data_IF_843561914514
#
_entry.id   IF_843561914514
#
_cell.length_a   1.000
_cell.length_b   1.000
_cell.length_c   1.000
_cell.angle_alpha   90.00
_cell.angle_beta   90.00
_cell.angle_gamma   90.00
#
_symmetry.space_group_name_H-M   'P 1'
#
loop_
_entity.id
_entity.type
_entity.pdbx_description
1 polymer ?
#
# COMPACT_ATOMS: atom_id res chain seq x y z
N UNK A 1 -8.57 0.29 14.69
CA UNK A 1 -8.25 1.10 14.19
C UNK A 1 -9.00 1.31 12.41
N UNK A 2 -9.02 2.65 12.31
CA UNK A 2 -9.18 2.85 11.33
C UNK A 2 -8.03 2.60 9.97
N UNK A 3 -8.15 2.50 9.39
CA UNK A 3 -7.25 2.28 8.08
C UNK A 3 -7.67 3.40 6.96
N UNK A 4 -6.98 3.95 6.14
CA UNK A 4 -6.85 4.99 4.92
C UNK A 4 -8.41 4.13 4.54
N UNK A 5 -8.95 4.70 4.16
CA UNK A 5 -10.16 4.83 3.18
C UNK A 5 -9.86 4.61 2.00
N UNK A 6 -9.24 5.22 0.85
CA UNK A 6 -9.18 4.84 -0.05
C UNK A 6 -7.98 4.13 -0.33
N UNK A 7 -7.32 3.23 0.64
CA UNK A 7 -6.76 2.07 -0.17
C UNK A 7 -7.74 0.95 0.09
N UNK A 8 -7.15 0.44 -1.46
CA UNK A 8 -7.73 -1.31 -1.19
C UNK A 8 -7.25 -2.47 -1.07
N UNK A 9 -8.16 -3.60 -1.19
CA UNK A 9 -7.28 -4.55 0.08
C UNK A 9 -6.35 -4.98 -0.51
N UNK A 10 -6.25 -4.60 -2.12
CA UNK A 10 -4.90 -4.81 -2.72
C UNK A 10 -3.17 -4.45 -1.86
N UNK A 11 -3.79 -3.27 -1.79
CA UNK A 11 -2.86 -2.17 -0.83
C UNK A 11 -2.70 -2.88 0.33
N UNK A 12 -3.56 -3.08 1.19
CA UNK A 12 -3.25 -3.56 2.14
C UNK A 12 -2.81 -5.09 2.47
N UNK A 13 -2.77 -5.33 1.49
CA UNK A 13 -2.11 -7.08 1.50
C UNK A 13 -1.03 -6.96 1.33
N UNK A 14 -0.74 -6.14 0.64
CA UNK A 14 0.72 -5.65 0.34
C UNK A 14 1.89 -5.17 1.72
N UNK A 15 0.95 -4.35 2.56
CA UNK A 15 1.44 -3.99 3.41
C UNK A 15 2.06 -4.80 4.15
N UNK A 16 1.26 -5.57 4.61
CA UNK A 16 1.07 -6.67 5.68
C UNK A 16 2.35 -7.35 5.15
N UNK A 17 2.43 -7.51 3.68
CA UNK A 17 3.94 -8.66 3.42
C UNK A 17 5.17 -8.01 3.54
N UNK A 18 4.47 -6.68 3.55
CA UNK A 18 6.24 -5.89 3.75
C UNK A 18 6.49 -5.79 5.18
N UNK A 19 5.31 -5.91 6.15
CA UNK A 19 5.54 -5.70 7.38
C UNK A 19 6.20 -7.27 7.85
N UNK A 20 5.89 -8.21 7.07
CA UNK A 20 6.53 -9.75 7.57
C UNK A 20 7.92 -9.54 6.99
N UNK A 21 8.47 -8.48 5.60
CA UNK A 21 9.39 -8.93 5.22
C UNK A 21 10.58 -8.34 6.22
N UNK A 22 10.11 -7.13 6.76
CA UNK A 22 11.13 -6.14 7.13
C UNK A 22 11.22 -7.14 8.28
N UNK A 23 10.28 -8.01 9.33
CA UNK A 23 10.38 -9.03 10.14
C UNK A 23 11.36 -10.04 10.24
N UNK A 24 11.79 -10.67 9.35
CA UNK A 24 12.30 -11.65 8.65
C UNK A 24 13.86 -10.68 8.28
N UNK A 25 14.00 -9.36 8.42
CA UNK A 25 15.15 -9.02 7.60
C UNK A 25 15.22 -9.38 6.00
N UNK A 26 14.23 -9.27 5.45
CA UNK A 26 14.61 -9.87 3.98
C UNK A 26 14.61 -8.50 3.51
N UNK A 27 15.49 -7.15 3.26
CA UNK A 27 15.46 -6.02 2.43
C UNK A 27 15.25 -5.56 1.43
N UNK A 28 15.53 -6.87 0.48
CA UNK A 28 15.50 -6.52 -1.00
C UNK A 28 14.02 -6.97 -1.65
N UNK A 29 13.14 -8.05 -0.42
CA UNK A 29 11.82 -8.31 -0.75
C UNK A 29 10.97 -6.86 0.20
N UNK A 30 11.50 -6.39 0.97
CA UNK A 30 11.02 -5.18 1.82
C UNK A 30 11.24 -3.86 0.43
N UNK A 31 12.10 -3.64 0.15
CA UNK A 31 12.08 -2.56 -0.68
C UNK A 31 10.92 -3.05 -1.89
N UNK A 32 11.06 -3.95 -2.74
CA UNK A 32 9.96 -4.58 -3.58
C UNK A 32 8.55 -4.03 -3.64
N UNK A 33 8.01 -4.77 -1.95
CA UNK A 33 6.95 -4.42 -1.57
C UNK A 33 6.47 -3.35 -1.24
N UNK A 34 7.72 -2.23 -0.90
CA UNK A 34 7.09 -1.06 -0.30
C UNK A 34 7.37 -0.35 -1.77
N UNK A 35 7.75 -0.41 -2.84
CA UNK A 35 7.40 0.10 -4.41
C UNK A 35 6.20 -0.54 -4.83
N UNK A 36 5.78 -1.57 -4.63
CA UNK A 36 4.78 -1.75 -4.98
C UNK A 36 3.34 -1.31 -4.02
N UNK A 37 3.49 -1.18 -3.18
CA UNK A 37 2.11 -0.38 -2.04
C UNK A 37 2.30 0.94 -2.29
N UNK A 38 3.63 1.87 -2.79
CA UNK A 38 3.44 3.09 -3.10
C UNK A 38 2.68 2.98 -4.50
N UNK A 39 2.88 2.38 -5.45
CA UNK A 39 2.09 2.17 -6.85
C UNK A 39 1.13 2.32 -6.50
N UNK A 40 0.20 1.16 -5.65
CA UNK A 40 -1.42 1.04 -5.72
C UNK A 40 -1.70 2.24 -5.06
N UNK A 41 -1.09 2.41 -3.87
CA UNK A 41 -1.44 3.84 -2.69
C UNK A 41 -1.71 4.57 -3.63
N UNK A 42 -1.03 5.53 -4.34
CA UNK A 42 -1.06 6.76 -5.27
C UNK A 42 -1.94 6.21 -6.73
N UNK A 43 -2.26 5.15 -7.13
CA UNK A 43 -3.45 4.97 -7.94
C UNK A 43 -4.95 5.15 -6.99
N UNK A 44 -5.13 4.56 -5.84
CA UNK A 44 -6.19 4.35 -5.41
C UNK A 44 -6.36 5.70 -4.64
N UNK A 45 -5.27 6.56 -4.09
CA UNK A 45 -5.70 7.88 -4.01
C UNK A 45 -5.69 8.76 -4.93
N UNK A 46 -5.06 8.69 -6.26
CA UNK A 46 -5.64 9.92 -7.23
C UNK A 46 -7.49 9.59 -7.76
N UNK A 47 -7.64 7.99 -7.54
CA UNK A 47 -9.02 7.68 -7.73
C UNK A 47 -9.83 8.51 -6.68
N UNK A 48 -9.31 8.40 -5.30
CA UNK A 48 -10.46 8.84 -4.32
C UNK A 48 -10.48 10.14 -4.50
N UNK A 49 -9.52 11.10 -4.98
CA UNK A 49 -9.58 12.25 -4.91
C UNK A 49 -10.33 12.40 -6.49
N UNK A 50 -10.43 11.71 -6.99
CA UNK A 50 -11.03 12.24 -8.20
C UNK A 50 -12.47 12.42 -7.96
N UNK A 51 -13.18 10.99 -7.17
CA UNK A 51 -14.39 11.15 -7.03
C UNK A 51 -14.75 12.41 -6.55
N UNK A 52 -14.03 12.72 -5.60
CA UNK A 52 -14.25 13.63 -5.01
C UNK A 52 -14.20 15.11 -5.09
N UNK A 53 -13.35 15.35 -6.27
CA UNK A 53 -13.18 16.17 -6.92
C UNK A 53 -14.45 16.87 -7.59
N UNK A 54 -15.40 16.22 -7.32
CA UNK A 54 -16.54 16.11 -8.33
C UNK A 54 -17.16 17.43 -8.83
#
# INVERSE_FOLDING_TARGET
MKMAKYLSEEALQIAEKRRVAKSKGEKKRYTHLNTEFQRIARRDKKAFLRNRCK
#
